data_IF_664893558085
#
_entry.id   IF_664893558085
#
_cell.length_a   1.000
_cell.length_b   1.000
_cell.length_c   1.000
_cell.angle_alpha   90.00
_cell.angle_beta   90.00
_cell.angle_gamma   90.00
#
_symmetry.space_group_name_H-M   'P 1'
#
loop_
_entity.id
_entity.type
_entity.pdbx_description
1 polymer ?
#
# COMPACT_ATOMS: atom_id res chain seq x y z
N UNK A 1 -35.88 24.38 -17.82
CA UNK A 1 -35.13 22.95 -17.26
C UNK A 1 -33.31 23.22 -17.41
N UNK A 2 -33.22 24.20 -18.37
CA UNK A 2 -31.28 24.18 -18.84
C UNK A 2 -30.43 24.71 -17.41
N UNK A 3 -31.32 25.63 -16.61
CA UNK A 3 -30.58 26.27 -15.19
C UNK A 3 -30.53 25.49 -14.70
N UNK A 4 -31.36 24.63 -14.03
CA UNK A 4 -31.27 23.35 -12.91
C UNK A 4 -30.10 22.60 -13.29
N UNK A 5 -30.09 21.98 -14.74
CA UNK A 5 -28.67 20.94 -14.69
C UNK A 5 -27.09 21.61 -14.58
N UNK A 6 -27.12 22.57 -14.71
CA UNK A 6 -25.86 23.46 -14.60
C UNK A 6 -25.35 24.03 -13.13
N UNK A 7 -26.68 24.24 -12.10
CA UNK A 7 -26.00 24.61 -10.94
C UNK A 7 -25.75 23.18 -9.96
N UNK A 8 -26.57 21.93 -10.40
CA UNK A 8 -26.30 20.35 -10.12
C UNK A 8 -24.85 19.98 -10.53
N UNK A 9 -24.56 20.40 -12.10
CA UNK A 9 -23.09 20.34 -11.70
C UNK A 9 -22.05 20.87 -11.35
N UNK A 10 -21.94 22.48 -10.94
CA UNK A 10 -21.31 23.28 -10.03
C UNK A 10 -21.40 22.43 -8.43
N UNK A 11 -22.23 22.13 -7.93
CA UNK A 11 -22.06 21.99 -6.50
C UNK A 11 -21.29 20.49 -6.17
N UNK A 12 -21.60 19.85 -7.40
CA UNK A 12 -20.72 18.25 -7.50
C UNK A 12 -19.08 18.63 -7.57
N UNK A 13 -18.55 19.64 -8.27
CA UNK A 13 -17.31 20.17 -8.18
C UNK A 13 -16.94 20.80 -7.19
N UNK A 14 -17.50 20.87 -6.04
CA UNK A 14 -16.72 21.80 -4.98
C UNK A 14 -16.54 20.89 -3.42
N UNK A 15 -17.11 19.72 -3.64
CA UNK A 15 -17.16 18.48 -2.57
C UNK A 15 -15.72 17.40 -2.74
N UNK A 16 -14.80 18.10 -2.98
CA UNK A 16 -13.45 17.57 -3.25
C UNK A 16 -13.03 18.18 -1.87
N UNK A 17 -13.30 17.76 -0.70
CA UNK A 17 -12.28 17.67 0.27
C UNK A 17 -11.09 17.04 0.09
N UNK A 18 -10.36 17.97 0.20
CA UNK A 18 -8.78 17.64 0.14
C UNK A 18 -8.43 16.63 1.12
N UNK A 19 -8.70 15.46 0.81
CA UNK A 19 -7.90 14.85 1.69
C UNK A 19 -6.47 15.20 2.04
N UNK A 20 -5.99 15.10 2.97
CA UNK A 20 -4.87 14.92 3.97
C UNK A 20 -3.86 14.55 2.95
N UNK A 21 -3.03 14.42 2.50
CA UNK A 21 -2.33 13.51 2.55
C UNK A 21 -1.08 13.12 3.19
N UNK A 22 -1.15 12.19 3.60
CA UNK A 22 -0.35 11.65 4.66
C UNK A 22 0.31 10.31 4.37
N UNK A 23 0.65 10.31 3.45
CA UNK A 23 1.82 8.81 2.28
C UNK A 23 3.52 9.37 2.93
N UNK A 24 4.16 7.98 2.63
CA UNK A 24 5.79 8.31 2.98
C UNK A 24 6.48 7.29 2.12
N UNK A 25 7.26 7.98 1.03
CA UNK A 25 7.69 6.48 0.32
C UNK A 25 9.68 6.67 1.36
N UNK A 26 9.60 5.55 1.65
CA UNK A 26 10.87 5.65 2.50
C UNK A 26 12.03 4.68 1.69
N UNK A 27 13.20 4.56 1.04
CA UNK A 27 14.35 3.91 0.94
C UNK A 27 15.10 3.76 1.29
N UNK A 28 15.58 2.49 1.95
CA UNK A 28 16.94 2.01 2.73
C UNK A 28 17.84 2.63 2.40
N UNK A 29 18.72 3.54 3.34
CA UNK A 29 20.23 3.97 2.71
C UNK A 29 21.14 2.78 3.17
N UNK A 30 21.24 1.85 3.90
CA UNK A 30 22.04 0.65 4.77
C UNK A 30 22.77 0.37 3.51
N UNK A 31 24.31 -0.12 3.19
CA UNK A 31 25.37 -0.44 3.02
C UNK A 31 25.34 -1.88 2.80
N UNK A 32 24.18 -2.76 3.23
CA UNK A 32 24.15 -3.93 3.44
C UNK A 32 23.14 -4.21 1.65
N UNK A 33 23.06 -5.40 1.70
CA UNK A 33 22.84 -6.19 0.22
C UNK A 33 21.00 -5.93 -0.36
N UNK A 34 20.28 -5.22 1.02
CA UNK A 34 18.98 -5.22 0.53
C UNK A 34 18.58 -3.70 0.85
N UNK A 35 18.83 -3.21 -0.63
CA UNK A 35 17.96 -1.83 -1.21
C UNK A 35 16.27 -1.98 -0.80
N UNK A 36 15.69 -1.33 -0.25
CA UNK A 36 13.88 -1.41 -0.50
C UNK A 36 13.94 -0.07 -0.67
N UNK A 37 12.35 0.14 -1.41
CA UNK A 37 11.62 1.12 -1.56
C UNK A 37 10.61 0.68 -0.71
N UNK A 38 9.64 1.28 0.08
CA UNK A 38 8.06 0.75 0.88
C UNK A 38 7.55 2.39 0.68
N UNK A 39 6.25 2.09 0.27
CA UNK A 39 5.53 3.21 0.74
C UNK A 39 4.24 2.98 1.88
N UNK A 40 3.87 3.84 2.73
CA UNK A 40 2.95 3.55 3.86
C UNK A 40 1.91 5.00 3.82
N UNK A 41 1.17 4.69 4.14
CA UNK A 41 -0.28 5.48 3.43
C UNK A 41 -1.10 5.33 4.97
N UNK A 42 -0.95 6.60 5.63
CA UNK A 42 -1.55 6.72 7.02
C UNK A 42 -2.95 8.04 7.04
N UNK A 43 -3.10 8.44 5.42
CA UNK A 43 -4.29 9.32 5.31
C UNK A 43 -5.29 8.59 5.81
N UNK A 44 -6.06 7.17 5.92
CA UNK A 44 -7.16 6.87 6.75
C UNK A 44 -7.23 7.31 8.11
N UNK A 45 -5.91 7.55 8.27
CA UNK A 45 -5.67 7.41 10.32
C UNK A 45 -5.82 9.34 10.69
N UNK A 46 -6.01 10.07 9.53
CA UNK A 46 -6.14 11.62 9.73
C UNK A 46 -7.29 11.81 10.23
N UNK A 47 -7.90 12.04 11.18
CA UNK A 47 -8.86 12.20 12.19
C UNK A 47 -9.25 13.96 12.11
N UNK A 48 -10.62 14.18 11.61
CA UNK A 48 -11.57 15.14 11.14
C UNK A 48 -11.64 15.79 12.46
N UNK A 49 -11.12 15.65 13.96
CA UNK A 49 -11.27 16.60 15.06
C UNK A 49 -9.37 15.99 15.51
N UNK A 50 -9.54 15.07 16.15
CA UNK A 50 -8.33 14.78 16.88
C UNK A 50 -8.54 13.65 17.55
N UNK A 51 -7.20 12.94 17.82
CA UNK A 51 -7.33 11.49 18.96
C UNK A 51 -6.80 12.30 20.41
N UNK A 52 -7.37 11.17 21.16
CA UNK A 52 -7.60 11.51 22.29
C UNK A 52 -6.90 10.23 22.83
N UNK A 53 -5.81 9.99 23.34
CA UNK A 53 -5.38 8.34 24.28
C UNK A 53 -4.96 8.92 25.69
N UNK A 54 -5.31 8.40 26.82
CA UNK A 54 -4.76 8.17 28.56
C UNK A 54 -3.50 7.13 28.19
N UNK A 55 -3.19 7.76 28.92
CA UNK A 55 -1.81 7.00 29.17
C UNK A 55 -2.49 5.54 30.60
N UNK A 56 -2.31 4.75 29.71
CA UNK A 56 -2.68 3.36 30.76
C UNK A 56 -1.76 2.70 31.52
N UNK A 57 -0.20 3.60 32.15
CA UNK A 57 0.58 3.32 33.30
C UNK A 57 0.09 4.02 34.26
N UNK A 58 -0.85 3.34 34.90
CA UNK A 58 -2.23 4.31 35.96
C UNK A 58 -0.78 3.97 37.05
N UNK A 59 0.15 4.08 37.19
CA UNK A 59 0.50 3.97 38.73
C UNK A 59 1.44 5.50 39.44
N UNK A 60 1.42 6.06 37.94
CA UNK A 60 2.00 7.43 38.98
C UNK A 60 1.85 8.87 38.08
N UNK A 61 0.92 8.56 37.10
CA UNK A 61 0.66 10.14 35.62
C UNK A 61 -0.86 9.94 35.38
N UNK A 62 -1.60 10.80 35.85
CA UNK A 62 -2.89 11.16 34.89
C UNK A 62 -2.48 11.81 33.68
N UNK A 63 -1.84 11.57 33.02
CA UNK A 63 -1.73 12.21 31.82
C UNK A 63 -2.48 11.34 30.52
N UNK A 64 -2.73 12.89 29.90
CA UNK A 64 -3.72 11.97 28.74
C UNK A 64 -3.05 12.93 26.91
N UNK A 65 -3.02 12.70 25.91
CA UNK A 65 -2.54 12.87 25.10
C UNK A 65 -2.89 12.87 23.66
N UNK A 66 -3.39 13.93 23.29
CA UNK A 66 -3.71 14.40 22.33
C UNK A 66 -3.34 15.18 21.08
N UNK A 67 -3.79 14.33 20.16
CA UNK A 67 -2.76 14.51 18.36
C UNK A 67 -3.64 14.42 17.36
N UNK A 68 -2.75 14.98 16.09
CA UNK A 68 -3.80 14.36 14.87
C UNK A 68 -2.70 13.61 14.17
N UNK A 69 -2.69 13.22 12.87
CA UNK A 69 -1.94 11.98 11.72
C UNK A 69 -1.75 13.21 10.74
N UNK A 70 -0.51 13.57 10.51
CA UNK A 70 0.07 14.14 9.63
C UNK A 70 -0.57 15.35 9.75
N UNK A 71 -1.86 16.36 10.42
CA UNK A 71 -2.06 17.27 10.10
C UNK A 71 -1.98 17.98 11.99
N UNK A 72 -2.23 19.36 12.21
CA UNK A 72 -2.59 20.04 13.62
C UNK A 72 -3.83 19.49 14.18
N UNK A 73 -4.29 19.31 15.56
CA UNK A 73 -5.18 18.63 16.16
C UNK A 73 -6.02 20.16 15.67
N UNK A 74 -7.24 19.81 15.94
CA UNK A 74 -8.64 21.14 15.23
C UNK A 74 -9.07 22.00 16.39
N UNK A 75 -8.73 21.24 17.67
CA UNK A 75 -9.13 21.77 18.88
C UNK A 75 -8.05 22.37 19.68
N UNK A 76 -7.56 23.22 20.08
CA UNK A 76 -6.25 23.10 21.43
C UNK A 76 -6.92 23.08 22.73
N UNK A 77 -6.90 21.83 23.31
CA UNK A 77 -6.69 21.19 24.04
C UNK A 77 -7.06 21.96 25.31
N UNK A 78 -8.34 22.29 26.56
CA UNK A 78 -8.01 22.37 27.82
C UNK A 78 -7.42 21.45 28.55
N UNK A 79 -6.95 22.62 29.79
CA UNK A 79 -6.30 21.70 31.00
C UNK A 79 -6.95 21.87 32.33
N UNK A 80 -6.61 21.43 33.29
CA UNK A 80 -6.85 22.14 34.92
C UNK A 80 -8.57 22.08 34.83
N UNK A 81 -8.99 22.60 36.27
CA UNK A 81 -10.40 22.79 36.77
C UNK A 81 -11.12 24.20 36.06
N UNK A 82 -10.12 25.11 35.55
CA UNK A 82 -10.24 25.89 34.97
C UNK A 82 -10.58 26.50 33.92
N UNK A 83 -10.29 24.94 32.77
CA UNK A 83 -10.44 24.78 31.48
C UNK A 83 -9.02 25.79 30.57
N UNK A 84 -7.59 26.14 31.18
CA UNK A 84 -6.99 27.17 30.66
C UNK A 84 -6.72 26.24 28.92
N UNK A 85 -6.27 26.63 28.24
CA UNK A 85 -6.05 26.52 26.87
C UNK A 85 -4.17 25.94 26.92
N UNK A 86 -4.13 25.30 26.10
CA UNK A 86 -2.66 24.63 25.78
C UNK A 86 -2.31 25.67 24.34
N UNK A 87 -0.97 26.21 25.06
CA UNK A 87 -0.11 26.51 25.83
C UNK A 87 -0.54 27.99 26.34
N UNK A 88 -0.52 28.37 27.56
CA UNK A 88 -1.32 29.32 28.12
C UNK A 88 -1.18 30.63 27.83
N UNK A 89 -1.56 30.81 26.01
CA UNK A 89 -1.97 31.92 25.52
C UNK A 89 -2.66 32.66 24.51
N UNK A 90 -2.70 33.42 23.95
CA UNK A 90 -3.78 33.74 23.16
C UNK A 90 -3.42 33.22 21.74
N UNK A 91 -2.53 31.74 21.67
CA UNK A 91 -1.69 31.20 20.45
C UNK A 91 -3.25 31.24 19.23
N UNK A 92 -3.35 31.20 18.96
CA UNK A 92 -4.06 30.37 17.19
C UNK A 92 -3.47 29.53 16.82
N UNK A 93 -2.17 29.53 17.10
CA UNK A 93 -1.16 28.19 16.70
C UNK A 93 -1.49 26.89 17.17
N UNK A 94 -2.01 26.03 15.85
CA UNK A 94 -2.39 24.79 16.48
C UNK A 94 -1.27 23.60 16.19
N UNK A 95 -0.68 22.47 17.12
CA UNK A 95 0.46 21.76 17.25
C UNK A 95 0.03 20.11 16.59
N UNK A 96 0.77 19.54 16.20
CA UNK A 96 0.36 18.19 15.74
C UNK A 96 -0.22 17.20 16.99
N UNK A 97 0.30 17.45 18.36
CA UNK A 97 -0.07 16.69 19.58
C UNK A 97 0.50 17.67 20.71
N UNK A 98 -0.12 17.34 21.41
CA UNK A 98 -0.28 17.49 22.65
C UNK A 98 -0.24 16.52 24.18
N UNK A 99 0.52 17.04 25.50
CA UNK A 99 0.61 16.30 26.49
C UNK A 99 -0.16 16.86 27.82
N UNK A 100 -1.27 16.67 28.32
CA UNK A 100 -2.25 17.03 28.89
C UNK A 100 -1.56 16.62 30.66
N UNK A 101 -1.80 17.45 31.47
CA UNK A 101 -1.80 16.38 32.79
C UNK A 101 -2.98 16.68 33.58
N UNK A 102 -3.62 15.32 33.94
CA UNK A 102 -5.19 15.50 34.15
C UNK A 102 -5.51 16.11 35.52
N UNK A 103 -3.81 16.62 36.16
CA UNK A 103 -4.04 16.76 37.83
C UNK A 103 -3.81 18.62 37.52
N UNK A 104 -3.73 18.63 36.65
CA UNK A 104 -3.71 20.26 36.38
C UNK A 104 -2.56 20.94 36.34
N UNK A 105 -1.17 19.95 36.07
CA UNK A 105 0.17 20.22 36.33
C UNK A 105 0.16 20.78 34.88
N UNK A 106 -0.19 21.09 34.01
CA UNK A 106 0.29 22.04 32.73
C UNK A 106 0.30 21.11 31.48
N UNK A 107 0.52 21.74 30.09
CA UNK A 107 0.06 21.32 29.21
C UNK A 107 1.21 21.45 28.46
N UNK A 108 1.53 20.38 27.62
CA UNK A 108 2.94 20.89 26.06
C UNK A 108 2.88 20.20 25.11
N UNK A 109 2.81 20.72 24.03
CA UNK A 109 3.23 20.52 22.97
C UNK A 109 4.45 19.61 22.48
N UNK A 110 3.87 18.45 21.85
CA UNK A 110 4.95 17.70 21.89
C UNK A 110 5.97 17.25 20.04
N UNK A 111 5.24 18.35 19.50
CA UNK A 111 5.59 18.73 17.88
C UNK A 111 5.81 20.23 17.62
N UNK A 112 5.80 20.97 16.78
CA UNK A 112 5.94 21.96 16.16
C UNK A 112 5.24 22.15 14.85
N UNK A 113 5.58 21.07 14.00
CA UNK A 113 4.41 21.13 12.83
C UNK A 113 4.70 19.94 12.30
N UNK A 114 3.97 19.35 11.25
CA UNK A 114 3.54 18.60 10.71
C UNK A 114 4.26 18.75 8.89
N UNK A 115 5.25 19.46 8.92
CA UNK A 115 5.90 19.52 7.55
C UNK A 115 7.94 19.50 8.24
N UNK A 116 8.68 19.05 6.94
CA UNK A 116 10.15 19.21 6.63
C UNK A 116 10.80 18.27 8.30
N UNK A 117 11.70 19.01 9.01
CA UNK A 117 12.24 18.29 10.13
C UNK A 117 11.34 18.16 11.39
N UNK A 118 10.18 19.10 11.48
CA UNK A 118 9.47 18.47 12.28
C UNK A 118 8.36 17.30 12.53
N UNK A 119 8.07 16.81 11.52
CA UNK A 119 7.34 14.92 11.00
C UNK A 119 9.13 14.44 10.29
N UNK A 120 9.09 13.09 11.00
CA UNK A 120 9.63 12.34 10.84
C UNK A 120 9.03 10.56 10.28
N UNK A 121 9.32 10.03 9.11
CA UNK A 121 8.94 8.92 8.78
C UNK A 121 10.08 8.06 8.98
N UNK A 122 9.79 6.87 9.47
CA UNK A 122 11.04 5.88 9.49
C UNK A 122 10.17 4.40 9.57
N UNK A 123 10.48 3.31 9.97
CA UNK A 123 10.12 1.79 9.37
C UNK A 123 10.50 1.28 10.75
N UNK A 124 9.68 1.12 11.45
CA UNK A 124 10.18 -0.15 12.88
C UNK A 124 11.07 -0.67 12.93
N UNK A 125 11.44 -1.34 12.15
CA UNK A 125 12.88 -2.31 11.34
C UNK A 125 12.95 -2.18 9.78
N UNK A 126 14.64 -1.45 9.73
CA UNK A 126 14.78 -1.54 8.97
C UNK A 126 15.31 -2.65 8.09
N UNK A 127 15.62 -3.90 8.82
CA UNK A 127 15.72 -4.99 8.03
C UNK A 127 14.30 -6.11 7.50
N UNK A 128 13.38 -5.33 8.18
CA UNK A 128 12.05 -6.12 7.69
C UNK A 128 10.80 -4.74 7.77
N UNK A 129 10.53 -4.22 6.65
CA UNK A 129 9.95 -2.73 6.62
C UNK A 129 8.76 -3.73 7.22
N UNK A 130 8.12 -4.45 6.75
CA UNK A 130 6.71 -4.82 7.00
C UNK A 130 6.03 -4.60 8.27
N UNK A 131 7.35 -4.70 9.38
CA UNK A 131 6.82 -4.60 11.02
C UNK A 131 5.85 -3.92 11.11
N UNK A 132 6.31 -2.77 10.19
CA UNK A 132 5.50 -1.20 10.34
C UNK A 132 6.20 0.32 10.96
N UNK A 133 5.91 1.22 10.92
CA UNK A 133 6.25 2.56 10.41
C UNK A 133 5.79 3.24 11.71
N UNK A 134 7.45 4.28 12.10
CA UNK A 134 7.13 5.48 13.22
C UNK A 134 7.21 7.24 11.99
N UNK A 135 5.65 7.47 12.85
CA UNK A 135 5.59 8.62 12.18
C UNK A 135 6.24 9.57 13.90
N UNK A 136 7.12 10.27 13.88
CA UNK A 136 7.56 11.29 15.02
C UNK A 136 7.28 12.67 14.82
N UNK A 137 6.85 13.23 15.68
CA UNK A 137 6.72 14.82 15.71
C UNK A 137 7.88 15.67 17.06
N UNK A 138 8.33 16.80 16.07
CA UNK A 138 9.74 17.20 16.95
C UNK A 138 9.69 18.17 17.16
N UNK A 139 10.96 19.12 18.01
CA UNK A 139 10.41 20.46 18.46
C UNK A 139 9.61 20.82 18.94
N UNK A 140 9.15 20.11 19.97
CA UNK A 140 7.83 20.23 21.00
C UNK A 140 8.35 21.00 22.00
N UNK A 141 7.64 22.07 23.08
CA UNK A 141 8.08 22.08 24.01
C UNK A 141 9.05 22.17 25.07
N UNK A 142 10.17 22.85 25.33
CA UNK A 142 11.23 22.45 26.29
C UNK A 142 10.81 22.97 27.53
N UNK A 143 9.94 23.00 27.90
CA UNK A 143 9.65 23.77 29.41
C UNK A 143 9.93 22.28 30.48
N UNK A 144 10.68 22.66 31.80
CA UNK A 144 10.59 21.55 32.52
C UNK A 144 11.34 20.12 31.96
N UNK A 145 11.77 20.68 30.62
CA UNK A 145 12.49 18.67 29.96
C UNK A 145 13.69 19.26 29.68
N UNK A 146 14.55 20.80 29.78
CA UNK A 146 15.84 20.78 29.24
C UNK A 146 16.46 20.21 28.29
N UNK A 147 14.87 19.59 27.39
CA UNK A 147 15.31 19.69 25.49
C UNK A 147 14.00 19.59 25.15
N UNK A 148 13.73 19.79 24.06
CA UNK A 148 12.20 19.60 22.71
C UNK A 148 12.03 18.13 23.20
N UNK A 149 10.64 18.47 23.72
CA UNK A 149 9.61 17.31 23.35
C UNK A 149 9.41 16.62 22.11
N UNK A 150 9.49 15.49 21.65
CA UNK A 150 8.59 14.85 20.82
C UNK A 150 7.87 13.49 21.31
N UNK A 151 6.94 13.64 19.93
CA UNK A 151 5.87 12.16 20.11
C UNK A 151 6.30 11.47 18.93
N UNK A 152 6.47 9.95 18.90
CA UNK A 152 7.04 8.90 18.37
C UNK A 152 5.48 7.90 18.21
N UNK A 153 4.81 7.83 17.56
CA UNK A 153 3.57 6.81 16.99
C UNK A 153 4.38 5.83 15.92
N UNK A 154 4.32 5.01 16.74
CA UNK A 154 4.70 3.50 16.17
C UNK A 154 3.35 2.85 15.71
N UNK A 155 3.30 2.68 14.63
CA UNK A 155 2.06 1.94 13.62
C UNK A 155 2.40 0.63 13.45
N UNK A 156 2.57 -0.62 14.28
CA UNK A 156 2.89 -1.77 13.83
C UNK A 156 1.58 -2.63 13.12
N UNK A 157 2.09 -3.01 11.91
CA UNK A 157 1.30 -4.09 10.78
C UNK A 157 0.78 -4.84 11.24
N UNK A 158 -0.46 -4.46 11.29
CA UNK A 158 -1.31 -5.54 11.76
C UNK A 158 -2.90 -5.99 11.33
N UNK A 159 -3.35 -7.08 11.12
CA UNK A 159 -4.67 -7.34 10.44
C UNK A 159 -6.01 -6.80 10.87
N UNK A 160 -5.47 -6.08 12.20
CA UNK A 160 -6.59 -5.58 13.13
C UNK A 160 -7.38 -4.73 13.56
N UNK A 161 -7.34 -3.65 12.52
CA UNK A 161 -8.21 -2.05 13.24
C UNK A 161 -7.68 -0.66 12.31
N UNK A 162 -9.21 -0.27 12.10
CA UNK A 162 -9.43 1.07 11.42
C UNK A 162 -9.64 2.32 12.55
N UNK A 163 -9.07 1.85 13.62
CA UNK A 163 -9.27 2.84 15.13
C UNK A 163 -7.98 3.22 15.56
N UNK A 164 -7.56 3.80 16.29
CA UNK A 164 -7.11 3.88 17.61
C UNK A 164 -7.39 3.28 18.50
N UNK A 165 -6.29 3.20 19.06
CA UNK A 165 -7.29 2.70 20.50
C UNK A 165 -7.77 4.23 21.83
N UNK A 166 -8.26 4.06 22.67
CA UNK A 166 -8.93 4.59 23.68
C UNK A 166 -8.05 5.28 24.82
N UNK A 167 -7.28 4.21 25.09
CA UNK A 167 -5.67 4.14 26.02
C UNK A 167 -4.65 3.09 25.51
N UNK A 168 -3.49 3.70 25.88
CA UNK A 168 -2.42 3.08 25.34
C UNK A 168 -1.53 3.26 26.16
N UNK A 169 -0.63 2.30 26.76
CA UNK A 169 0.41 2.61 27.26
C UNK A 169 1.92 4.04 26.12
N UNK A 170 1.99 5.04 27.26
CA UNK A 170 3.00 5.43 26.53
C UNK A 170 4.24 5.89 27.38
N UNK A 171 5.11 5.54 26.89
CA UNK A 171 6.68 5.43 27.45
C UNK A 171 7.49 6.56 27.27
N UNK A 172 7.82 7.02 28.44
CA UNK A 172 9.02 8.24 28.32
C UNK A 172 10.57 7.98 28.10
N UNK A 173 10.75 7.56 27.20
CA UNK A 173 12.41 7.12 27.16
C UNK A 173 12.93 7.60 25.36
N UNK A 174 14.01 8.25 25.67
CA UNK A 174 14.89 8.66 26.29
C UNK A 174 13.73 9.87 27.05
N UNK A 175 14.16 10.50 28.17
CA UNK A 175 13.72 11.46 28.74
C UNK A 175 13.04 12.68 27.50
N UNK A 176 11.83 13.40 27.55
CA UNK A 176 11.01 14.19 26.85
C UNK A 176 10.96 13.58 25.70
N UNK A 177 10.59 12.55 25.45
CA UNK A 177 10.38 11.16 23.96
C UNK A 177 9.19 10.56 24.37
N UNK A 178 8.26 10.65 24.24
CA UNK A 178 6.64 10.23 24.33
C UNK A 178 6.63 8.89 22.96
N UNK A 179 6.36 8.02 23.43
CA UNK A 179 6.59 6.77 22.54
C UNK A 179 5.40 5.66 22.62
N UNK A 180 4.77 6.35 22.09
CA UNK A 180 3.04 5.13 21.82
C UNK A 180 3.01 3.86 20.73
N UNK A 181 2.34 3.16 21.07
CA UNK A 181 2.90 1.53 20.21
C UNK A 181 1.19 1.76 19.52
N UNK A 182 0.72 1.59 18.28
CA UNK A 182 -0.01 1.43 17.98
C UNK A 182 -0.21 0.48 16.69
N UNK A 183 -1.47 -0.75 17.02
CA UNK A 183 -1.66 -1.71 16.09
C UNK A 183 -2.50 -0.87 14.90
N UNK A 184 -2.15 -1.55 13.51
CA UNK A 184 -2.89 -0.75 12.16
C UNK A 184 -2.69 -1.01 11.20
N UNK A 185 -3.44 -2.07 10.33
CA UNK A 185 -3.44 -2.18 9.03
C UNK A 185 -2.90 -1.20 8.24
N UNK A 186 -2.78 0.41 8.52
CA UNK A 186 -2.31 1.39 7.85
C UNK A 186 -0.65 1.55 8.16
N UNK A 187 -0.61 1.14 9.37
CA UNK A 187 0.91 0.47 9.83
C UNK A 187 1.65 -0.18 8.90
N UNK A 188 1.24 -1.02 7.44
CA UNK A 188 1.29 -1.95 6.62
C UNK A 188 1.85 -1.22 5.54
N UNK A 189 2.83 -1.55 4.63
CA UNK A 189 3.64 -1.06 3.31
C UNK A 189 1.71 -1.53 2.74
N UNK A 190 1.74 -0.38 1.58
CA UNK A 190 0.91 -0.36 0.25
C UNK A 190 0.90 -1.37 0.07
N UNK A 191 1.81 -1.79 -0.36
CA UNK A 191 2.91 -2.63 -1.59
C UNK A 191 2.01 -4.06 -0.88
N UNK A 192 1.92 -4.68 -0.02
CA UNK A 192 0.76 -5.47 0.81
C UNK A 192 -0.32 -4.83 0.48
N UNK A 193 -1.15 -5.31 -0.09
CA UNK A 193 -2.59 -4.82 -0.80
C UNK A 193 -3.55 -5.38 -0.05
N UNK A 194 -4.71 -4.39 0.27
CA UNK A 194 -5.96 -4.94 1.06
C UNK A 194 -6.82 -5.10 0.04
N UNK A 195 -8.08 -5.97 0.72
CA UNK A 195 -9.48 -6.39 0.27
C UNK A 195 -10.41 -6.16 1.44
N UNK A 196 -11.07 -5.60 0.83
CA UNK A 196 -12.35 -5.51 1.55
C UNK A 196 -11.72 -5.09 2.73
N UNK A 197 -11.05 -3.75 3.25
CA UNK A 197 -10.69 -3.82 4.56
C UNK A 197 -9.84 -4.74 5.17
N UNK A 198 -9.16 -5.65 4.66
CA UNK A 198 -8.37 -6.76 5.36
C UNK A 198 -6.73 -7.20 4.61
N UNK A 199 -6.17 -6.70 5.44
CA UNK A 199 -4.49 -6.65 4.68
C UNK A 199 -4.51 -8.69 4.01
N UNK A 200 -4.13 -8.50 2.77
CA UNK A 200 -4.10 -9.41 2.08
C UNK A 200 -5.15 -10.21 1.91
N UNK A 201 -6.12 -9.64 2.07
CA UNK A 201 -7.64 -9.83 1.72
C UNK A 201 -8.28 -11.10 2.94
N UNK A 202 -7.54 -11.07 3.89
CA UNK A 202 -7.72 -11.57 5.47
C UNK A 202 -6.85 -13.83 4.78
N UNK A 203 -6.61 -13.66 4.04
CA UNK A 203 -6.23 -14.85 3.28
C UNK A 203 -4.45 -14.80 3.20
N UNK A 204 -3.65 -13.92 3.77
CA UNK A 204 -2.21 -14.28 4.05
C UNK A 204 -1.89 -13.40 5.01
N UNK A 205 -0.53 -13.19 4.49
CA UNK A 205 0.13 -11.99 5.88
C UNK A 205 1.04 -11.76 4.73
N UNK A 206 1.17 -10.35 4.97
CA UNK A 206 2.09 -9.42 4.76
C UNK A 206 3.23 -9.58 5.42
N UNK A 207 4.34 -9.47 4.27
CA UNK A 207 6.05 -9.94 4.46
C UNK A 207 6.96 -9.60 3.57
N UNK A 208 7.92 -9.03 3.95
CA UNK A 208 9.22 -9.16 3.26
C UNK A 208 9.61 -10.14 2.50
N UNK A 209 9.71 -9.61 1.04
CA UNK A 209 10.13 -10.98 0.26
C UNK A 209 11.98 -10.09 0.04
N UNK A 210 13.30 -11.43 0.67
CA UNK A 210 14.20 -11.22 0.21
C UNK A 210 14.81 -11.15 -0.95
N UNK A 211 14.10 -11.79 -1.85
CA UNK A 211 14.35 -12.55 -3.43
C UNK A 211 14.11 -11.33 -4.38
N UNK A 212 12.71 -11.01 -3.86
CA UNK A 212 12.11 -9.12 -5.13
C UNK A 212 12.78 -7.65 -3.71
N UNK A 213 13.45 -8.03 -2.78
CA UNK A 213 13.57 -7.04 -2.17
C UNK A 213 12.43 -6.16 -1.89
N UNK A 214 11.24 -6.89 -1.48
CA UNK A 214 9.63 -5.98 -1.75
C UNK A 214 8.95 -6.31 -0.51
N UNK A 215 8.07 -5.64 -0.25
CA UNK A 215 7.12 -5.92 1.24
C UNK A 215 5.90 -6.69 -0.41
N UNK A 216 5.14 -8.12 -0.08
CA UNK A 216 4.21 -8.46 -0.40
C UNK A 216 3.23 -9.47 0.59
N UNK A 217 1.88 -9.37 -0.22
CA UNK A 217 1.35 -10.59 0.51
C UNK A 217 1.73 -12.27 0.10
N UNK A 218 1.84 -12.55 1.11
CA UNK A 218 2.20 -14.12 1.29
C UNK A 218 0.80 -15.30 1.41
N UNK A 219 0.43 -15.57 0.32
CA UNK A 219 -1.23 -16.18 0.46
C UNK A 219 -1.03 -17.58 1.26
N UNK A 220 -2.07 -17.76 1.88
CA UNK A 220 -2.23 -19.46 2.61
C UNK A 220 -2.62 -20.40 1.55
N UNK A 221 -2.82 -21.51 1.57
CA UNK A 221 -3.00 -22.54 0.80
C UNK A 221 -4.30 -22.37 0.15
N UNK A 222 -4.51 -22.62 -0.75
CA UNK A 222 -5.85 -22.36 -1.87
C UNK A 222 -6.32 -20.63 -2.14
N UNK A 223 -4.96 -19.77 -1.96
CA UNK A 223 -5.35 -18.22 -2.39
C UNK A 223 -4.24 -17.99 -2.92
N UNK A 224 -4.19 -17.08 -4.15
CA UNK A 224 -3.37 -16.14 -4.81
C UNK A 224 -3.67 -15.08 -5.88
N UNK A 225 -2.91 -13.88 -6.05
CA UNK A 225 -3.07 -12.86 -6.04
C UNK A 225 -2.19 -11.93 -5.60
N UNK A 226 -2.16 -10.74 -5.61
CA UNK A 226 -1.10 -9.45 -5.04
C UNK A 226 -1.70 -9.54 -3.34
N UNK A 227 -2.92 -9.69 -3.54
CA UNK A 227 -3.28 -9.20 -1.87
C UNK A 227 -4.44 -10.89 -1.56
N UNK A 228 -4.00 -11.84 -2.26
CA UNK A 228 -4.57 -13.24 -2.09
C UNK A 228 -6.47 -13.45 -2.03
N UNK A 229 -6.64 -12.15 -3.16
CA UNK A 229 -7.82 -12.53 -3.43
C UNK A 229 -8.49 -13.46 -4.03
N UNK A 230 -7.46 -14.09 -4.99
CA UNK A 230 -8.19 -15.24 -5.70
C UNK A 230 -8.16 -16.46 -4.93
N UNK A 231 -8.94 -17.35 -5.47
CA UNK A 231 -9.29 -19.06 -4.62
C UNK A 231 -9.15 -19.86 -5.69
N UNK A 232 -7.99 -20.65 -5.64
CA UNK A 232 -7.50 -21.98 -6.39
C UNK A 232 -6.12 -21.63 -6.49
N UNK A 233 -5.42 -22.89 -7.04
CA UNK A 233 -3.78 -22.33 -7.21
C UNK A 233 -3.49 -21.84 -8.29
N UNK A 234 -2.23 -20.81 -8.21
CA UNK A 234 -1.39 -20.74 -9.22
C UNK A 234 -1.10 -21.51 -10.70
N UNK A 235 -0.97 -22.72 -10.23
CA UNK A 235 -0.85 -24.23 -11.42
C UNK A 235 -1.83 -24.31 -12.02
N UNK A 236 -3.21 -23.83 -11.64
CA UNK A 236 -4.16 -24.04 -12.30
C UNK A 236 -4.41 -24.08 -13.31
N UNK A 237 -3.79 -22.27 -13.39
CA UNK A 237 -3.90 -20.87 -14.14
C UNK A 237 -2.91 -21.59 -15.63
N UNK A 238 -1.66 -21.58 -14.56
CA UNK A 238 -0.54 -22.39 -15.25
C UNK A 238 -0.95 -23.52 -16.60
N UNK A 239 -1.37 -24.21 -16.15
CA UNK A 239 -1.57 -25.65 -16.78
C UNK A 239 -2.81 -25.52 -17.57
N UNK A 240 -3.34 -24.71 -17.36
CA UNK A 240 -4.90 -24.39 -18.19
C UNK A 240 -4.20 -23.31 -19.83
N UNK A 241 -3.12 -22.20 -19.50
CA UNK A 241 -2.23 -21.93 -20.51
C UNK A 241 -1.45 -23.06 -21.22
N UNK A 242 -0.82 -23.64 -20.47
CA UNK A 242 0.14 -24.66 -21.27
C UNK A 242 -0.82 -25.73 -21.86
N UNK A 243 -2.02 -26.10 -21.55
CA UNK A 243 -2.87 -27.09 -22.38
C UNK A 243 -3.28 -26.53 -23.45
N UNK A 244 -3.70 -25.09 -23.41
CA UNK A 244 -3.91 -24.60 -24.75
C UNK A 244 -3.14 -24.11 -25.82
N UNK A 245 -1.86 -23.76 -24.95
CA UNK A 245 -0.71 -24.28 -25.53
C UNK A 245 -0.15 -25.33 -26.88
N UNK A 246 0.02 -26.20 -26.03
CA UNK A 246 0.01 -27.94 -26.69
C UNK A 246 -0.88 -27.77 -27.39
N UNK A 247 -2.28 -28.03 -27.13
CA UNK A 247 -3.42 -27.95 -28.36
C UNK A 247 -3.04 -27.38 -29.66
N UNK A 248 -2.77 -25.70 -29.82
CA UNK A 248 -2.66 -25.24 -30.56
C UNK A 248 -1.36 -25.83 -31.60
N UNK A 249 -0.12 -25.98 -30.75
CA UNK A 249 1.07 -26.48 -31.30
C UNK A 249 0.96 -27.38 -31.94
N UNK A 250 0.30 -28.73 -31.41
CA UNK A 250 -0.44 -30.43 -31.97
C UNK A 250 -1.00 -29.68 -33.15
N UNK A 251 -1.99 -28.62 -33.35
CA UNK A 251 -3.11 -27.90 -34.24
C UNK A 251 -1.94 -27.49 -35.51
N UNK A 252 -0.82 -27.10 -34.92
CA UNK A 252 0.18 -26.33 -36.03
C UNK A 252 0.49 -27.36 -36.97
N UNK A 253 1.42 -28.27 -36.15
CA UNK A 253 2.01 -29.30 -36.96
C UNK A 253 1.38 -30.20 -37.54
N UNK A 254 0.21 -30.36 -37.38
CA UNK A 254 -1.20 -31.23 -38.52
C UNK A 254 -1.24 -30.99 -39.85
N UNK A 255 -1.47 -29.45 -39.52
CA UNK A 255 -1.43 -28.22 -41.11
C UNK A 255 0.16 -28.45 -41.91
N UNK A 256 1.03 -28.82 -40.85
CA UNK A 256 2.03 -28.63 -41.47
C UNK A 256 2.23 -29.98 -42.07
N UNK A 257 1.60 -31.11 -41.71
CA UNK A 257 2.10 -32.44 -42.40
C UNK A 257 0.87 -32.27 -43.31
N UNK A 258 -0.10 -32.33 -43.17
CA UNK A 258 -1.01 -32.15 -44.41
C UNK A 258 -1.13 -31.28 -45.37
N UNK A 259 0.05 -30.23 -45.36
CA UNK A 259 0.80 -29.37 -46.13
C UNK A 259 1.80 -30.21 -47.25
N UNK A 260 2.22 -30.79 -46.50
CA UNK A 260 3.51 -31.89 -46.45
C UNK A 260 2.67 -32.83 -47.90
N UNK A 261 1.86 -33.58 -47.38
CA UNK A 261 1.15 -34.62 -47.53
C UNK A 261 0.60 -34.06 -49.17
N UNK A 262 -0.02 -32.46 -49.43
CA UNK A 262 -0.61 -32.22 -50.39
C UNK A 262 0.34 -32.30 -51.80
N UNK A 263 1.63 -31.16 -51.52
CA UNK A 263 2.72 -30.95 -52.07
C UNK A 263 3.58 -32.53 -52.31
N UNK A 264 3.27 -33.37 -51.73
CA UNK A 264 3.78 -34.75 -52.20
C UNK A 264 3.13 -34.89 -53.80
N UNK A 265 1.31 -35.02 -52.99
CA UNK A 265 0.49 -35.37 -54.06
C UNK A 265 0.62 -34.63 -55.24
N UNK A 266 0.52 -33.22 -54.85
CA UNK A 266 0.94 -32.17 -56.27
C UNK A 266 2.14 -32.66 -56.96
N UNK A 267 3.49 -33.00 -56.28
CA UNK A 267 4.52 -33.36 -57.11
C UNK A 267 4.47 -34.82 -57.61
N UNK A 268 3.26 -35.80 -57.20
CA UNK A 268 3.15 -37.05 -57.96
C UNK A 268 1.90 -36.85 -59.29
N UNK A 269 1.40 -35.40 -58.91
CA UNK A 269 0.39 -35.21 -60.31
C UNK A 269 1.25 -34.55 -61.37
N UNK A 270 2.82 -34.44 -61.45
CA UNK A 270 3.59 -33.71 -62.42
C UNK A 270 3.96 -34.80 -63.01
N UNK A 271 2.66 -34.71 -64.02
CA UNK A 271 3.33 -35.34 -65.32
C UNK A 271 4.53 -36.19 -65.40
N UNK A 272 4.52 -37.60 -65.97
CA UNK A 272 5.00 -38.59 -66.38
C UNK A 272 5.44 -38.32 -68.04
N UNK A 273 6.95 -37.37 -68.50
CA UNK A 273 6.98 -37.15 -69.74
C UNK A 273 6.90 -37.56 -70.60
N UNK A 274 6.78 -38.85 -70.10
CA UNK A 274 6.10 -40.07 -71.27
C UNK A 274 4.98 -39.95 -71.71
N UNK A 275 3.89 -39.52 -70.88
CA UNK A 275 2.24 -38.86 -71.72
C UNK A 275 2.44 -37.93 -72.64
N UNK A 276 3.64 -36.93 -72.18
CA UNK A 276 3.40 -35.12 -73.14
C UNK A 276 4.34 -36.11 -74.60
N UNK A 277 5.07 -37.16 -74.74
CA UNK A 277 5.81 -37.92 -75.48
C UNK A 277 4.52 -38.49 -76.69
N UNK A 278 4.04 -38.99 -75.60
CA UNK A 278 2.73 -39.92 -76.85
C UNK A 278 1.30 -39.04 -77.35
N UNK A 279 0.69 -37.95 -76.84
CA UNK A 279 0.34 -37.02 -77.41
C UNK A 279 0.96 -36.15 -78.47
N UNK A 280 2.36 -35.97 -78.92
CA UNK A 280 2.61 -35.48 -79.66
C UNK A 280 3.07 -36.34 -81.05
N UNK A 281 3.10 -37.66 -81.21
CA UNK A 281 3.59 -38.73 -81.54
C UNK A 281 1.72 -38.81 -82.21
N UNK A 282 0.82 -38.58 -81.67
CA UNK A 282 -0.11 -39.08 -82.33
C UNK A 282 -1.00 -37.69 -83.11
N UNK A 283 -0.65 -36.49 -82.70
CA UNK A 283 -0.73 -35.21 -83.75
C UNK A 283 0.29 -35.04 -84.70
N UNK A 284 1.16 -35.84 -84.81
CA UNK A 284 2.30 -35.90 -86.10
C UNK A 284 1.51 -37.00 -86.62
N UNK A 285 1.00 -37.69 -87.09
CA UNK A 285 0.51 -39.13 -87.45
C UNK A 285 -0.97 -38.67 -88.29
N UNK A 286 -1.31 -37.64 -88.50
CA UNK A 286 -2.70 -36.83 -89.00
C UNK A 286 -2.23 -36.17 -89.93
N UNK A 287 -1.07 -35.53 -90.77
CA UNK A 287 -0.76 -34.91 -91.25
C UNK A 287 0.07 -35.66 -92.94
N UNK A 288 -0.24 -36.93 -92.95
CA UNK A 288 -0.11 -37.39 -94.24
C UNK A 288 -1.60 -38.50 -94.65
N UNK A 289 -1.92 -38.45 -95.72
CA UNK A 289 -2.91 -38.72 -96.50
C UNK A 289 -3.52 -37.35 -97.53
#
# INVERSE_FOLDING_TARGET
>A
TMKALTVALYISLIASTLAVDCSATISSRRTSTNKYTVTYDLSPLVHNEQWEVKDSDLVARNYSYVFNICTSVKRIPSYGTSGSLCPNKTDTEKYPAYQLDGNGGGCYYLGKGTEGSYMRWEPIDNDDPTTGVVLSYNEGASTYCGRSRSLRLSFFCMNNFNNLPKDSAVIEYPMCTYNMQLESIYGCPVECGQVNNKLCGGNGVCGYDHDTSAPRCFCNDGYYGSACEKVGSELNVLNSTSSILLVVTGFLVLVEIGVIIMWQKVKGLRLDPSAYANLNKESMGMHQI
#
